data_IF_843960107503
#
_entry.id   IF_843960107503
#
_cell.length_a   1.000
_cell.length_b   1.000
_cell.length_c   1.000
_cell.angle_alpha   90.00
_cell.angle_beta   90.00
_cell.angle_gamma   90.00
#
_symmetry.space_group_name_H-M   'P 1'
#
loop_
_entity.id
_entity.type
_entity.pdbx_description
1 polymer ?
#
# COMPACT_ATOMS: atom_id res chain seq x y z
N UNK A 1 11.83 -14.95 9.67
CA UNK A 1 10.88 -14.76 10.41
C UNK A 1 11.39 -15.68 11.84
N UNK A 2 11.99 -14.81 12.86
CA UNK A 2 11.65 -15.59 14.08
C UNK A 2 10.74 -15.35 15.03
N UNK A 3 10.49 -15.82 15.67
CA UNK A 3 9.06 -16.09 16.96
C UNK A 3 9.26 -14.57 17.42
N UNK A 4 9.92 -13.86 17.88
CA UNK A 4 10.38 -12.47 18.41
C UNK A 4 10.24 -11.84 17.16
N UNK A 5 10.24 -11.68 16.25
CA UNK A 5 9.81 -10.79 15.19
C UNK A 5 7.99 -10.89 14.68
N UNK A 6 7.55 -11.89 15.08
CA UNK A 6 6.31 -12.06 14.97
C UNK A 6 5.48 -11.77 16.13
N UNK A 7 5.92 -11.48 16.96
CA UNK A 7 5.42 -10.65 18.47
C UNK A 7 5.80 -9.31 18.30
N UNK A 8 7.15 -8.99 18.39
CA UNK A 8 7.28 -7.31 17.78
C UNK A 8 6.00 -7.06 16.76
N UNK A 9 5.86 -7.77 15.64
CA UNK A 9 5.48 -7.30 14.47
C UNK A 9 3.54 -7.07 14.76
N UNK A 10 3.34 -7.79 15.41
CA UNK A 10 1.78 -7.66 16.13
C UNK A 10 1.36 -6.72 17.41
N UNK A 11 2.63 -6.34 18.01
CA UNK A 11 2.82 -5.32 18.61
C UNK A 11 2.49 -3.75 18.31
N UNK A 12 3.32 -3.52 17.45
CA UNK A 12 3.64 -2.47 16.61
C UNK A 12 2.18 -2.22 15.37
N UNK A 13 1.40 -3.85 15.13
CA UNK A 13 0.32 -3.61 14.45
C UNK A 13 -1.06 -3.25 15.84
N UNK A 14 -1.16 -3.89 16.62
CA UNK A 14 -1.98 -3.14 17.61
C UNK A 14 -1.59 -1.83 18.29
N UNK A 15 -0.60 -1.48 18.33
CA UNK A 15 -0.66 0.48 18.38
C UNK A 15 -0.76 1.19 17.53
N UNK A 16 -0.92 0.66 16.16
CA UNK A 16 -0.90 1.24 14.61
C UNK A 16 -2.96 1.58 14.73
N UNK A 17 -3.07 0.05 15.06
CA UNK A 17 -4.80 -0.13 15.01
C UNK A 17 -5.40 1.02 16.24
N UNK A 18 -4.69 0.71 17.67
CA UNK A 18 -5.28 2.21 18.34
C UNK A 18 -5.13 2.99 18.02
N UNK A 19 -4.12 3.97 17.42
CA UNK A 19 -4.35 5.28 16.94
C UNK A 19 -5.02 5.06 16.27
N UNK A 20 -5.50 4.46 15.19
CA UNK A 20 -7.05 4.22 14.10
C UNK A 20 -8.30 4.85 14.47
N UNK A 21 -8.09 3.83 15.89
CA UNK A 21 -9.20 4.36 16.70
C UNK A 21 -9.31 5.42 17.59
N UNK A 22 -8.83 5.95 17.70
CA UNK A 22 -8.53 7.16 18.25
C UNK A 22 -8.98 8.56 17.42
N UNK A 23 -9.01 8.37 16.00
CA UNK A 23 -9.26 9.29 15.06
C UNK A 23 -10.81 9.63 14.72
N UNK A 24 -11.16 10.40 14.65
CA UNK A 24 -12.48 10.64 14.31
C UNK A 24 -13.21 9.75 13.04
N UNK A 25 -14.25 9.48 13.36
CA UNK A 25 -15.46 8.43 12.59
C UNK A 25 -15.13 8.24 11.12
N UNK A 26 -14.88 9.18 10.52
CA UNK A 26 -14.92 9.81 8.97
C UNK A 26 -13.35 9.22 8.44
N UNK A 27 -12.19 10.00 9.50
CA UNK A 27 -11.02 9.69 9.50
C UNK A 27 -11.11 8.06 8.99
N UNK A 28 -11.40 7.26 10.73
CA UNK A 28 -11.51 6.00 10.62
C UNK A 28 -11.87 5.07 9.37
N UNK A 29 -13.04 5.57 8.38
CA UNK A 29 -13.35 4.79 7.36
C UNK A 29 -12.98 4.86 6.05
N UNK A 30 -12.31 6.55 6.07
CA UNK A 30 -11.67 6.43 5.00
C UNK A 30 -10.11 5.77 5.08
N UNK A 31 -9.71 5.69 6.04
CA UNK A 31 -8.24 4.84 6.39
C UNK A 31 -8.81 3.41 6.56
N UNK A 32 -9.52 2.75 6.54
CA UNK A 32 -10.22 1.43 6.46
C UNK A 32 -9.78 1.04 5.01
N UNK A 33 -10.96 1.93 3.81
CA UNK A 33 -10.70 1.97 2.66
C UNK A 33 -9.39 1.81 2.14
N UNK A 34 -8.44 3.00 2.51
CA UNK A 34 -7.23 3.22 2.18
C UNK A 34 -6.31 1.62 2.32
N UNK A 35 -6.41 1.31 3.36
CA UNK A 35 -5.99 0.13 4.21
C UNK A 35 -5.95 -1.20 2.88
N UNK A 36 -7.24 -1.14 2.84
CA UNK A 36 -8.05 -2.28 1.67
C UNK A 36 -7.19 -2.47 0.30
N UNK A 37 -7.36 -1.04 -0.26
CA UNK A 37 -6.66 -0.42 -1.50
C UNK A 37 -5.58 -1.02 -1.71
N UNK A 38 -4.79 -0.38 -0.61
CA UNK A 38 -3.09 -0.63 -0.77
C UNK A 38 -2.38 -2.05 -0.38
N UNK A 39 -3.60 -2.94 0.36
CA UNK A 39 -3.08 -4.32 0.19
C UNK A 39 -3.10 -5.19 -1.32
N UNK A 40 -4.39 -4.32 -1.71
CA UNK A 40 -4.58 -4.60 -3.02
C UNK A 40 -3.69 -4.85 -4.06
N UNK A 41 -3.23 -3.11 -4.02
CA UNK A 41 -2.37 -2.45 -5.38
C UNK A 41 -1.26 -2.27 -4.81
N UNK A 42 -0.42 -2.14 -3.25
CA UNK A 42 0.42 -1.74 -3.33
C UNK A 42 1.56 -2.18 -3.15
N UNK A 43 3.17 -1.77 -3.06
CA UNK A 43 3.98 -2.42 -2.66
C UNK A 43 4.00 -3.41 -1.85
N UNK A 44 5.21 -4.25 -2.75
CA UNK A 44 5.20 -5.67 -2.20
C UNK A 44 5.82 -5.77 -0.55
N UNK A 45 6.89 -4.48 -0.47
CA UNK A 45 7.22 -4.54 0.78
C UNK A 45 6.03 -3.56 1.90
N UNK A 46 4.80 -3.43 1.44
CA UNK A 46 3.39 -3.34 2.05
C UNK A 46 3.29 -4.51 3.22
N UNK A 47 3.58 -5.54 3.01
CA UNK A 47 3.24 -6.89 3.60
C UNK A 47 4.14 -7.07 4.80
N UNK A 48 5.65 -6.43 4.74
CA UNK A 48 6.80 -6.94 5.74
C UNK A 48 6.67 -5.81 6.78
N UNK A 49 5.71 -4.49 6.73
CA UNK A 49 5.97 -3.70 7.90
C UNK A 49 4.84 -2.36 8.09
N UNK A 50 4.32 -1.64 8.78
CA UNK A 50 3.33 -0.73 8.65
C UNK A 50 3.83 0.61 8.58
N UNK A 51 5.29 0.94 7.82
CA UNK A 51 5.73 2.13 7.40
C UNK A 51 5.04 2.67 6.53
N UNK A 52 4.39 2.60 5.60
CA UNK A 52 3.73 3.35 4.34
C UNK A 52 2.02 3.68 5.23
N UNK A 53 1.57 2.41 5.86
CA UNK A 53 0.21 2.73 7.01
C UNK A 53 0.37 3.95 8.25
N UNK A 54 1.38 3.66 8.43
CA UNK A 54 1.69 4.75 9.72
C UNK A 54 1.94 6.19 9.22
N UNK A 55 2.75 6.94 8.12
CA UNK A 55 2.92 7.75 7.61
C UNK A 55 1.52 8.50 7.13
N UNK A 56 0.59 7.56 6.86
CA UNK A 56 -1.22 7.88 6.59
C UNK A 56 -1.58 8.54 7.66
N UNK A 57 -1.09 7.37 8.85
CA UNK A 57 -1.65 7.82 10.44
C UNK A 57 -1.35 8.89 10.72
N UNK A 58 -0.23 9.10 10.59
CA UNK A 58 1.12 10.35 11.15
C UNK A 58 0.22 11.91 10.08
N UNK A 59 0.01 11.88 8.83
CA UNK A 59 -0.72 12.71 8.51
C UNK A 59 -2.31 12.87 8.80
N UNK A 60 -3.16 11.72 9.15
CA UNK A 60 -4.43 11.65 9.58
C UNK A 60 -4.64 12.65 10.71
N UNK A 61 -3.46 12.46 11.82
CA UNK A 61 -3.57 12.86 13.03
C UNK A 61 -3.58 14.29 12.90
N UNK A 62 -2.57 15.01 12.07
CA UNK A 62 -2.15 16.61 11.82
C UNK A 62 -3.18 17.17 11.40
N UNK A 63 -4.37 16.12 10.29
CA UNK A 63 -5.50 16.76 9.41
C UNK A 63 -6.58 17.15 10.45
N UNK A 64 -6.76 15.81 11.51
CA UNK A 64 -7.71 16.16 12.55
C UNK A 64 -7.26 17.06 13.85
N UNK A 65 -6.35 17.27 14.09
CA UNK A 65 -5.99 18.11 14.84
C UNK A 65 -5.79 19.88 14.58
N UNK A 66 -5.59 19.51 12.79
CA UNK A 66 -6.05 20.64 12.24
C UNK A 66 -7.51 21.20 11.59
N UNK A 67 -8.52 20.31 12.12
CA UNK A 67 -9.92 20.58 12.41
C UNK A 67 -10.29 20.83 10.76
N UNK A 68 -9.23 19.88 9.77
CA UNK A 68 -9.66 19.85 8.89
C UNK A 68 -10.61 18.17 8.46
N UNK A 69 -11.63 18.25 7.36
CA UNK A 69 -11.98 17.10 6.91
C UNK A 69 -11.24 16.28 6.45
N UNK A 70 -11.71 14.60 6.33
CA UNK A 70 -10.60 13.57 5.58
C UNK A 70 -10.53 13.81 4.22
N UNK A 71 -11.52 13.67 3.47
CA UNK A 71 -11.14 14.52 2.41
C UNK A 71 -10.89 16.01 1.70
N UNK A 72 -10.17 16.85 2.81
CA UNK A 72 -9.67 17.78 2.61
C UNK A 72 -8.26 17.43 2.35
N UNK A 73 -7.83 16.65 3.46
CA UNK A 73 -6.34 15.35 3.27
C UNK A 73 -6.06 14.81 2.37
N UNK A 74 -6.78 13.88 1.69
CA UNK A 74 -7.07 12.97 0.55
C UNK A 74 -7.46 13.25 -0.38
N UNK A 75 -8.06 14.69 -0.84
CA UNK A 75 -8.51 14.60 -1.98
C UNK A 75 -10.38 13.56 -1.91
N UNK A 76 -11.02 13.82 -2.74
CA UNK A 76 -12.68 13.22 -3.39
C UNK A 76 -11.90 11.89 -3.90
N UNK A 77 -11.04 11.39 -4.38
CA UNK A 77 -10.35 10.57 -5.14
C UNK A 77 -9.14 9.82 -4.51
N UNK A 78 -10.06 9.32 -3.44
CA UNK A 78 -8.72 8.29 -2.30
C UNK A 78 -7.85 7.23 -3.49
N UNK A 79 -8.72 6.60 -4.17
CA UNK A 79 -7.24 6.15 -4.84
C UNK A 79 -6.33 6.52 -5.48
N UNK A 80 -6.50 7.36 -6.35
CA UNK A 80 -5.57 8.54 -6.66
C UNK A 80 -4.49 8.91 -6.03
N UNK A 81 -5.29 9.28 -4.48
CA UNK A 81 -4.01 9.74 -3.03
C UNK A 81 -3.39 8.68 -2.97
N UNK A 82 -3.61 7.40 -2.69
CA UNK A 82 -3.14 5.92 -2.65
C UNK A 82 -2.19 6.04 -3.49
N UNK A 83 -2.48 5.80 -4.98
CA UNK A 83 -1.47 5.87 -6.33
C UNK A 83 -0.24 6.67 -6.77
N UNK A 84 -0.85 8.02 -5.78
CA UNK A 84 0.36 8.84 -5.61
C UNK A 84 1.37 8.51 -4.49
N UNK A 85 0.79 8.31 -3.52
CA UNK A 85 1.39 7.70 -2.49
C UNK A 85 3.07 6.65 -2.77
N UNK A 86 2.56 5.67 -4.04
CA UNK A 86 3.40 4.58 -3.93
C UNK A 86 3.84 4.34 -5.23
N UNK A 87 3.36 5.48 -6.39
CA UNK A 87 3.99 5.52 -7.38
C UNK A 87 5.21 5.24 -8.25
N UNK A 88 6.19 5.65 -6.83
CA UNK A 88 7.85 5.18 -6.67
C UNK A 88 7.80 3.83 -6.22
N UNK A 89 7.30 3.39 -5.82
CA UNK A 89 7.72 1.94 -4.81
C UNK A 89 7.22 0.72 -5.78
N UNK A 90 8.18 -0.23 -5.85
CA UNK A 90 7.72 -1.51 -6.88
C UNK A 90 6.94 -2.81 -6.24
N UNK A 91 5.78 -2.41 -6.99
CA UNK A 91 4.37 -2.71 -6.73
C UNK A 91 4.39 -4.33 -7.65
N UNK A 92 3.27 -5.52 -6.97
CA UNK A 92 2.98 -6.61 -7.10
C UNK A 92 3.11 -6.68 -8.70
N UNK A 93 2.16 -5.97 -9.33
CA UNK A 93 1.91 -5.64 -11.29
C UNK A 93 2.70 -5.30 -11.78
N UNK A 94 4.02 -4.45 -11.21
CA UNK A 94 5.01 -4.07 -11.77
C UNK A 94 6.14 -5.51 -11.82
N UNK A 95 5.83 -6.29 -11.07
CA UNK A 95 6.97 -7.70 -11.10
C UNK A 95 6.28 -8.77 -12.08
N UNK A 96 4.93 -8.63 -12.29
CA UNK A 96 4.26 -9.66 -12.68
C UNK A 96 4.51 -9.11 -14.90
N UNK A 97 4.16 -7.89 -14.53
CA UNK A 97 4.30 -7.08 -15.82
C UNK A 97 5.97 -7.57 -16.47
N UNK A 98 7.09 -7.15 -15.82
CA UNK A 98 8.66 -7.58 -16.24
C UNK A 98 8.51 -9.52 -16.76
N UNK A 99 7.83 -10.30 -15.56
CA UNK A 99 7.71 -11.81 -15.47
C UNK A 99 7.10 -11.95 -17.07
N UNK A 100 6.10 -11.47 -17.18
CA UNK A 100 5.30 -11.55 -18.87
C UNK A 100 5.84 -11.44 -19.50
N UNK A 101 6.12 -10.23 -19.83
CA UNK A 101 7.32 -9.31 -20.80
C UNK A 101 8.47 -10.58 -21.35
N UNK A 102 9.32 -10.82 -20.06
CA UNK A 102 10.06 -11.71 -20.48
C UNK A 102 9.56 -13.00 -21.16
N UNK A 103 8.72 -14.13 -20.91
CA UNK A 103 8.22 -14.95 -21.03
C UNK A 103 7.57 -14.67 -22.51
N UNK A 104 6.82 -13.82 -22.88
CA UNK A 104 6.66 -13.42 -24.11
C UNK A 104 7.54 -13.56 -25.41
N UNK A 105 8.79 -12.60 -24.95
CA UNK A 105 9.77 -12.49 -25.47
C UNK A 105 10.35 -13.52 -25.49
N UNK A 106 10.76 -15.11 -24.87
CA UNK A 106 11.00 -15.75 -25.55
C UNK A 106 10.58 -16.68 -26.23
N UNK A 107 8.82 -16.84 -25.60
CA UNK A 107 8.68 -17.55 -27.08
C UNK A 107 8.55 -16.76 -28.34
N UNK A 108 8.40 -15.47 -28.26
CA UNK A 108 8.53 -14.86 -29.71
C UNK A 108 9.90 -15.65 -30.40
N UNK A 109 11.14 -15.42 -29.72
CA UNK A 109 12.00 -15.83 -30.01
C UNK A 109 12.30 -17.38 -30.37
N UNK A 110 11.51 -18.27 -29.93
CA UNK A 110 11.52 -19.21 -30.36
C UNK A 110 10.85 -19.85 -31.53
N UNK A 111 9.40 -19.00 -31.61
CA UNK A 111 9.22 -18.99 -33.10
C UNK A 111 10.29 -18.65 -33.83
N UNK A 112 10.70 -17.49 -33.76
CA UNK A 112 11.67 -16.72 -35.13
C UNK A 112 12.79 -18.18 -35.03
N UNK A 113 13.39 -18.51 -34.32
CA UNK A 113 14.68 -19.48 -34.76
C UNK A 113 14.18 -20.56 -34.88
N UNK A 114 13.12 -21.13 -34.78
CA UNK A 114 12.15 -22.40 -35.47
C UNK A 114 11.52 -22.55 -36.76
N UNK A 115 11.93 -21.08 -37.30
CA UNK A 115 11.38 -21.14 -39.01
C UNK A 115 12.88 -20.70 -39.87
N UNK A 116 14.22 -20.67 -39.17
CA UNK A 116 15.41 -20.25 -39.87
C UNK A 116 15.77 -21.48 -39.96
#
# INVERSE_FOLDING_TARGET
MSIQDIIEGKKEWRAHMARVKALPQDYRVVYKEIQKYLFKVGPVELTEGTGLLSGIIDLFEEGAASGKGVLEVTGNDVAAFCDDLIKDSKTYADIYQESVDKEVAKAMKKITDKKK
#
